data_IF_867489776395
#
_entry.id   IF_867489776395
#
_cell.length_a   1.000
_cell.length_b   1.000
_cell.length_c   1.000
_cell.angle_alpha   90.00
_cell.angle_beta   90.00
_cell.angle_gamma   90.00
#
_symmetry.space_group_name_H-M   'P 1'
#
loop_
_entity.id
_entity.type
_entity.pdbx_description
1 polymer ?
#
# COMPACT_ATOMS: atom_id res chain seq x y z
N UNK A 1 17.56 39.73 44.83
CA UNK A 1 17.67 38.42 45.43
C UNK A 1 16.02 38.30 44.44
N UNK A 2 16.23 38.05 43.32
CA UNK A 2 15.56 37.74 41.92
C UNK A 2 16.00 36.90 40.75
N UNK A 3 16.82 36.19 40.61
CA UNK A 3 17.32 35.21 39.59
C UNK A 3 17.19 33.48 39.54
N UNK A 4 16.39 33.34 40.42
CA UNK A 4 16.28 32.16 40.31
C UNK A 4 15.35 30.81 40.05
N UNK A 5 14.31 31.52 39.45
CA UNK A 5 12.76 30.87 38.77
C UNK A 5 12.99 30.29 37.80
N UNK A 6 13.71 31.08 36.54
CA UNK A 6 13.30 30.81 35.21
C UNK A 6 14.48 29.59 34.40
N UNK A 7 15.51 29.11 35.77
CA UNK A 7 15.33 27.27 34.87
C UNK A 7 14.64 26.22 34.94
N UNK A 8 14.14 26.07 36.13
CA UNK A 8 12.85 25.34 36.26
C UNK A 8 11.89 25.47 34.97
N UNK A 9 11.46 26.35 34.04
CA UNK A 9 10.24 26.90 33.82
C UNK A 9 10.69 26.42 31.78
N UNK A 10 12.21 26.10 31.67
CA UNK A 10 12.80 26.19 29.95
C UNK A 10 13.03 24.59 30.32
N UNK A 11 13.00 23.44 31.41
CA UNK A 11 13.11 22.09 31.60
C UNK A 11 11.84 21.45 31.40
N UNK A 12 10.89 22.45 32.01
CA UNK A 12 9.24 21.64 31.28
C UNK A 12 8.99 21.81 30.36
N UNK A 13 9.62 22.95 29.36
CA UNK A 13 8.96 22.89 27.89
C UNK A 13 9.78 21.62 27.15
N UNK A 14 11.09 20.92 27.59
CA UNK A 14 11.78 19.74 26.31
C UNK A 14 11.07 18.45 26.96
N UNK A 15 10.17 18.77 27.75
CA UNK A 15 9.68 17.47 28.29
C UNK A 15 8.20 16.98 27.28
N UNK A 16 7.37 18.09 26.86
CA UNK A 16 6.68 18.10 25.41
C UNK A 16 7.21 17.30 24.83
N UNK A 17 7.82 16.49 24.54
CA UNK A 17 8.52 15.66 23.36
C UNK A 17 7.76 16.03 22.14
N UNK A 18 7.69 16.44 21.45
CA UNK A 18 7.02 16.38 20.14
C UNK A 18 7.37 14.99 19.45
N UNK A 19 5.86 14.28 20.05
CA UNK A 19 5.83 12.50 19.44
C UNK A 19 5.89 13.14 17.92
N UNK A 20 7.05 12.40 17.32
CA UNK A 20 7.73 12.75 16.04
C UNK A 20 6.24 12.19 15.04
N UNK A 21 5.62 13.10 14.49
CA UNK A 21 4.54 12.55 13.68
C UNK A 21 4.61 11.14 13.14
N UNK A 22 3.55 9.83 13.83
CA UNK A 22 4.40 8.35 12.78
C UNK A 22 4.24 8.63 11.54
N UNK A 23 5.26 8.24 10.91
CA UNK A 23 5.50 8.05 9.78
C UNK A 23 4.22 7.88 8.68
N UNK A 24 3.82 6.78 9.18
CA UNK A 24 2.04 6.46 8.68
C UNK A 24 1.00 6.44 9.34
N UNK A 25 0.30 6.81 9.32
CA UNK A 25 -0.99 6.44 10.57
C UNK A 25 -1.31 5.02 10.33
N UNK A 26 -1.36 3.89 10.99
CA UNK A 26 -1.69 2.55 11.20
C UNK A 26 -3.13 2.71 9.95
N UNK A 27 -2.29 1.83 9.19
CA UNK A 27 -3.45 1.66 7.94
C UNK A 27 -4.41 0.08 8.63
N UNK A 28 -5.97 0.68 8.88
CA UNK A 28 -6.54 -0.49 9.52
C UNK A 28 -6.57 -1.24 8.15
N UNK A 29 -6.23 -2.89 8.01
CA UNK A 29 -6.57 -3.62 7.57
C UNK A 29 -7.64 -4.03 7.98
N UNK A 30 -8.83 -3.92 7.17
CA UNK A 30 -10.03 -4.34 7.12
C UNK A 30 -10.70 -6.00 7.14
N UNK A 31 -9.37 -6.86 6.60
CA UNK A 31 -9.98 -8.31 6.83
C UNK A 31 -10.19 -8.76 8.21
N UNK A 32 -11.53 -9.51 7.91
CA UNK A 32 -11.49 -10.57 9.51
C UNK A 32 -9.98 -10.25 9.95
N UNK A 33 -9.53 -10.20 11.18
CA UNK A 33 -8.33 -10.61 12.53
C UNK A 33 -8.00 -11.88 12.02
N UNK A 34 -8.79 -12.78 11.55
CA UNK A 34 -8.17 -14.56 11.22
C UNK A 34 -8.12 -15.29 9.84
N UNK A 35 -8.16 -13.98 9.20
CA UNK A 35 -7.38 -13.93 7.84
C UNK A 35 -6.17 -13.20 7.29
N UNK A 36 -5.70 -12.36 8.79
CA UNK A 36 -4.49 -11.64 8.28
C UNK A 36 -3.80 -11.55 9.19
N UNK A 37 -2.77 -13.08 9.11
CA UNK A 37 -2.02 -13.80 9.92
C UNK A 37 -0.79 -14.20 9.12
N UNK A 38 0.44 -13.69 9.02
CA UNK A 38 1.55 -13.43 7.77
C UNK A 38 1.94 -15.02 8.44
N UNK A 39 2.42 -15.52 7.41
CA UNK A 39 3.32 -17.02 7.58
C UNK A 39 4.97 -16.75 8.15
N UNK A 40 5.24 -15.62 7.76
CA UNK A 40 6.72 -15.31 7.94
C UNK A 40 7.15 -15.17 9.67
N UNK A 41 5.85 -14.03 10.04
CA UNK A 41 6.21 -13.78 11.35
C UNK A 41 5.11 -14.42 12.63
N UNK A 42 5.58 -14.76 13.47
CA UNK A 42 4.52 -15.00 14.43
C UNK A 42 4.88 -13.54 15.25
N UNK A 43 3.99 -12.39 14.42
CA UNK A 43 4.11 -11.24 14.51
C UNK A 43 2.68 -10.39 14.49
N UNK A 44 2.01 -9.92 15.17
CA UNK A 44 0.48 -9.05 15.09
C UNK A 44 1.03 -7.64 13.96
N UNK A 45 1.89 -7.88 13.23
CA UNK A 45 2.66 -7.02 12.60
C UNK A 45 1.91 -7.16 11.23
N UNK A 46 1.05 -5.64 10.70
CA UNK A 46 0.03 -5.89 9.22
C UNK A 46 0.94 -5.72 8.17
N UNK A 47 0.73 -6.82 7.36
CA UNK A 47 1.98 -6.45 5.31
C UNK A 47 1.29 -5.19 5.03
N UNK A 48 1.25 -4.16 5.53
CA UNK A 48 0.84 -2.58 5.10
C UNK A 48 2.13 -2.21 5.85
N UNK A 49 2.14 -2.17 7.13
CA UNK A 49 3.20 -1.70 8.25
C UNK A 49 4.72 -2.04 7.59
N UNK A 50 4.93 -3.04 7.17
CA UNK A 50 5.85 -3.88 6.95
C UNK A 50 6.76 -2.97 5.30
N UNK A 51 5.30 -2.99 4.39
CA UNK A 51 5.60 -2.18 3.28
C UNK A 51 6.06 -0.45 3.63
N UNK A 52 5.14 0.03 4.55
CA UNK A 52 5.65 1.44 4.55
C UNK A 52 6.83 1.28 5.84
N UNK A 53 7.04 0.07 6.21
CA UNK A 53 8.48 0.74 7.39
C UNK A 53 9.54 0.67 6.52
N UNK A 54 9.77 -0.52 5.29
CA UNK A 54 10.77 -0.49 4.25
C UNK A 54 10.92 0.38 3.29
N UNK A 55 9.80 1.83 3.00
CA UNK A 55 9.65 2.87 2.12
C UNK A 55 10.25 3.69 3.38
N UNK A 56 10.49 3.93 4.39
CA UNK A 56 10.54 5.06 5.26
C UNK A 56 11.47 6.26 4.80
N UNK A 57 12.65 5.97 4.49
CA UNK A 57 13.51 6.81 4.00
C UNK A 57 13.51 6.73 2.67
N UNK A 58 12.74 6.30 2.08
CA UNK A 58 12.78 6.76 0.17
C UNK A 58 11.14 7.92 0.49
N UNK A 59 10.44 7.76 1.28
CA UNK A 59 9.18 8.36 1.46
C UNK A 59 9.16 9.83 2.11
N UNK A 60 10.23 9.62 2.85
CA UNK A 60 10.59 11.19 3.62
C UNK A 60 10.17 12.45 3.43
N UNK A 61 10.38 12.91 1.97
CA UNK A 61 10.01 13.89 1.01
C UNK A 61 8.27 13.78 0.47
N UNK A 62 7.50 12.87 0.75
CA UNK A 62 6.57 12.37 0.03
C UNK A 62 5.25 12.92 0.84
N UNK A 63 4.40 13.53 0.38
CA UNK A 63 3.22 13.56 1.02
C UNK A 63 1.81 13.04 0.57
N UNK A 64 1.95 12.41 -0.82
CA UNK A 64 0.74 11.53 -1.10
C UNK A 64 1.50 10.08 -2.11
N UNK A 65 1.25 9.00 -1.26
CA UNK A 65 1.41 7.65 -1.91
C UNK A 65 -0.43 6.85 -2.15
N UNK A 66 -0.47 6.66 -3.73
CA UNK A 66 -1.22 5.76 -3.98
C UNK A 66 -0.72 4.48 -3.70
N UNK A 67 -1.43 3.17 -3.00
CA UNK A 67 -0.67 1.70 -2.58
C UNK A 67 -1.68 0.81 -2.75
N UNK A 68 -1.00 -0.16 -3.78
CA UNK A 68 -1.94 -0.80 -3.86
C UNK A 68 -1.23 -2.21 -3.54
N UNK A 69 -1.95 -3.04 -3.12
CA UNK A 69 -2.19 -4.59 -2.17
C UNK A 69 -2.69 -5.68 -3.02
N UNK A 70 -2.08 -6.61 -3.34
CA UNK A 70 -2.67 -7.66 -4.32
C UNK A 70 -2.51 -8.91 -3.78
N UNK A 71 -3.48 -9.29 -2.90
CA UNK A 71 -2.93 -11.17 -1.77
C UNK A 71 -3.10 -11.73 -2.92
N UNK A 72 -2.19 -13.06 -3.10
CA UNK A 72 -2.22 -14.19 -3.61
C UNK A 72 -3.46 -14.99 -3.65
N UNK A 73 -4.35 -15.31 -4.69
CA UNK A 73 -5.73 -15.87 -5.03
C UNK A 73 -6.03 -17.27 -4.54
N UNK A 74 -4.95 -17.63 -3.36
CA UNK A 74 -5.00 -18.72 -3.33
C UNK A 74 -5.67 -18.51 -1.86
N UNK A 75 -7.09 -19.79 -1.24
CA UNK A 75 -7.40 -19.39 -0.19
C UNK A 75 -6.94 -19.32 1.07
N UNK A 76 -6.12 -20.13 1.64
CA UNK A 76 -4.86 -20.10 2.31
C UNK A 76 -3.70 -19.76 2.32
N UNK A 77 -3.45 -19.18 1.63
CA UNK A 77 -2.09 -17.97 0.80
C UNK A 77 -1.78 -17.32 1.57
N UNK A 78 -0.59 -16.50 2.15
CA UNK A 78 -0.43 -15.18 2.60
C UNK A 78 0.49 -14.29 2.16
N UNK A 79 0.87 -15.04 0.77
CA UNK A 79 1.94 -14.58 -0.19
C UNK A 79 0.75 -12.70 -0.34
N UNK A 80 1.78 -12.37 -0.99
CA UNK A 80 1.29 -10.85 -1.07
C UNK A 80 2.27 -10.10 -2.49
N UNK A 81 1.74 -8.96 -2.91
CA UNK A 81 2.55 -8.38 -3.86
C UNK A 81 1.57 -6.98 -4.35
N UNK A 82 2.18 -5.79 -4.81
CA UNK A 82 1.59 -4.90 -5.25
C UNK A 82 2.98 -3.60 -5.14
N UNK A 83 2.20 -2.61 -5.53
CA UNK A 83 2.68 -1.36 -5.77
C UNK A 83 2.52 -0.46 -4.88
N UNK A 84 3.71 0.36 -4.27
CA UNK A 84 3.46 2.31 -3.80
C UNK A 84 3.80 3.16 -4.79
N UNK A 85 3.04 3.96 -5.26
CA UNK A 85 3.29 4.78 -6.12
C UNK A 85 3.57 6.18 -5.30
N UNK A 86 4.78 6.85 -5.55
CA UNK A 86 5.37 7.83 -4.83
C UNK A 86 4.48 9.40 -5.86
N UNK A 87 3.19 9.75 -5.50
CA UNK A 87 2.98 10.75 -6.54
C UNK A 87 3.48 12.06 -6.13
N UNK A 88 4.63 12.47 -5.72
CA UNK A 88 5.29 13.50 -5.87
C UNK A 88 6.57 13.50 -6.56
N UNK A 89 6.95 12.52 -6.28
CA UNK A 89 8.52 11.72 -7.06
C UNK A 89 8.08 11.27 -7.78
N UNK A 90 7.00 10.76 -8.83
CA UNK A 90 6.41 9.82 -9.97
C UNK A 90 7.35 8.69 -10.10
N UNK A 91 7.39 7.69 -8.76
CA UNK A 91 8.02 6.72 -8.55
C UNK A 91 7.31 5.75 -8.42
N UNK A 92 7.85 4.06 -8.82
CA UNK A 92 6.51 3.21 -8.39
C UNK A 92 8.15 2.46 -7.47
N UNK A 93 7.18 2.09 -6.18
CA UNK A 93 8.02 0.71 -5.70
C UNK A 93 7.50 -0.72 -5.40
N UNK A 94 7.38 -1.76 -6.20
CA UNK A 94 7.23 -3.00 -5.88
C UNK A 94 7.61 -3.66 -4.75
N UNK A 95 6.66 -4.28 -4.59
CA UNK A 95 7.12 -5.29 -3.43
C UNK A 95 6.42 -6.79 -3.62
N UNK A 96 7.03 -7.33 -3.43
CA UNK A 96 6.72 -8.70 -3.32
C UNK A 96 6.90 -9.96 -1.93
N UNK A 97 5.77 -10.44 -1.30
CA UNK A 97 6.35 -11.35 -0.11
C UNK A 97 5.26 -12.84 -0.36
N UNK A 98 6.61 -13.45 -1.14
CA UNK A 98 6.30 -15.32 -1.32
C UNK A 98 7.30 -16.13 -0.61
N UNK A 99 7.21 -17.58 -0.45
CA UNK A 99 8.34 -18.00 -0.13
C UNK A 99 9.48 -18.17 -0.95
N UNK A 100 9.77 -17.80 -1.95
CA UNK A 100 10.46 -17.70 -2.79
C UNK A 100 11.68 -15.98 -2.78
N UNK A 101 10.55 -15.36 -2.65
CA UNK A 101 11.05 -13.53 -2.50
C UNK A 101 10.50 -12.94 -1.00
N UNK A 102 10.88 -13.00 -0.03
CA UNK A 102 10.61 -12.73 1.47
C UNK A 102 10.47 -11.10 0.90
N UNK A 103 9.83 -10.42 1.26
CA UNK A 103 9.82 -9.02 1.77
C UNK A 103 10.78 -8.43 0.51
N UNK A 104 10.89 -8.90 -0.79
CA UNK A 104 11.68 -8.74 -1.59
C UNK A 104 10.97 -7.03 -1.98
N UNK A 105 12.04 -5.95 -2.11
CA UNK A 105 11.49 -4.59 -2.47
C UNK A 105 11.83 -4.20 -3.81
N UNK A 106 12.09 -3.66 -4.66
CA UNK A 106 12.38 -3.54 -5.99
C UNK A 106 11.64 -1.77 -6.23
N UNK A 107 12.78 -1.11 -6.49
CA UNK A 107 12.45 0.39 -7.11
C UNK A 107 11.96 0.11 -8.65
N UNK A 108 11.41 0.96 -9.27
CA UNK A 108 11.24 0.68 -10.82
C UNK A 108 10.95 1.98 -11.51
N UNK A 109 12.03 2.41 -12.45
CA UNK A 109 11.05 4.08 -12.96
C UNK A 109 10.14 3.42 -14.43
N UNK A 110 10.81 1.74 -15.21
CA UNK A 110 10.21 1.50 -15.89
C UNK A 110 10.52 0.04 -15.79
N UNK A 111 9.45 -0.79 -15.09
CA UNK A 111 9.75 -2.03 -15.10
C UNK A 111 10.16 -2.85 -16.30
N UNK A 112 10.96 -4.12 -16.88
CA UNK A 112 11.73 -4.49 -17.85
C UNK A 112 10.75 -5.89 -17.54
N UNK A 113 9.26 -5.83 -17.64
CA UNK A 113 8.78 -7.18 -17.55
C UNK A 113 8.24 -7.31 -19.00
N UNK A 114 8.30 -8.30 -19.64
CA UNK A 114 7.55 -8.56 -21.12
C UNK A 114 6.31 -8.25 -21.87
N UNK A 115 5.88 -8.27 -20.49
CA UNK A 115 3.98 -8.40 -20.97
C UNK A 115 3.59 -6.91 -19.58
N UNK A 116 3.12 -6.26 -20.18
CA UNK A 116 2.62 -4.91 -20.01
C UNK A 116 1.91 -4.79 -18.48
N UNK A 117 2.14 -3.81 -17.45
CA UNK A 117 2.48 -3.82 -16.55
C UNK A 117 1.51 -3.66 -15.41
N UNK A 118 0.46 -4.80 -15.17
CA UNK A 118 -1.02 -4.55 -14.84
C UNK A 118 -0.96 -3.49 -13.24
N UNK A 119 -0.17 -3.52 -12.29
CA UNK A 119 -0.21 -2.58 -10.80
C UNK A 119 -0.14 -1.16 -12.17
N UNK A 120 0.91 -0.92 -12.89
CA UNK A 120 0.61 0.34 -13.72
C UNK A 120 -0.80 0.89 -14.05
N UNK A 121 -1.33 0.16 -14.89
CA UNK A 121 -2.73 -0.03 -15.09
C UNK A 121 -3.59 0.32 -14.09
N UNK A 122 -4.01 -0.24 -13.14
CA UNK A 122 -4.80 -0.14 -11.69
C UNK A 122 -4.50 1.24 -11.60
N UNK A 123 -3.23 1.27 -10.86
CA UNK A 123 -2.80 3.08 -10.26
C UNK A 123 -3.18 4.30 -11.40
N UNK A 124 -2.64 3.98 -12.83
CA UNK A 124 -3.48 5.43 -13.86
C UNK A 124 -4.57 5.03 -13.68
N UNK A 125 -5.91 4.35 -13.66
CA UNK A 125 -6.81 4.18 -14.06
C UNK A 125 -7.83 4.94 -12.40
N UNK A 126 -6.72 4.45 -11.10
CA UNK A 126 -7.77 5.00 -10.44
C UNK A 126 -7.27 6.11 -10.12
N UNK A 127 -5.75 7.08 -10.32
CA UNK A 127 -5.62 8.37 -10.28
C UNK A 127 -6.64 9.05 -11.46
N UNK A 128 -6.76 8.81 -12.84
CA UNK A 128 -8.15 9.19 -13.29
C UNK A 128 -9.80 9.12 -12.86
N UNK A 129 -9.65 8.02 -11.94
CA UNK A 129 -10.68 8.43 -11.38
C UNK A 129 -12.06 7.27 -11.62
N UNK A 130 -11.27 6.44 -12.25
CA UNK A 130 -12.10 5.46 -12.55
C UNK A 130 -11.89 3.97 -12.12
N UNK A 131 -12.11 4.24 -10.78
CA UNK A 131 -12.59 3.20 -9.94
C UNK A 131 -13.61 2.48 -9.76
N UNK A 132 -14.74 2.52 -10.50
CA UNK A 132 -15.97 2.04 -11.28
C UNK A 132 -15.48 0.94 -11.99
N UNK A 133 -14.41 1.07 -13.12
CA UNK A 133 -14.68 0.77 -14.32
C UNK A 133 -13.38 -0.26 -13.73
N UNK A 134 -12.26 -0.52 -12.68
CA UNK A 134 -11.87 -1.48 -12.20
C UNK A 134 -12.55 -2.40 -11.46
N UNK A 135 -13.79 -1.99 -11.02
CA UNK A 135 -14.63 -2.67 -10.01
C UNK A 135 -15.87 -3.52 -11.02
N UNK A 136 -16.07 -3.09 -11.87
CA UNK A 136 -16.71 -4.19 -13.01
C UNK A 136 -15.58 -5.17 -14.05
N UNK A 137 -14.24 -4.66 -14.07
CA UNK A 137 -12.75 -5.21 -14.54
C UNK A 137 -13.28 -6.87 -13.67
N UNK A 138 -13.22 -6.95 -12.45
CA UNK A 138 -12.96 -7.92 -11.19
C UNK A 138 -14.75 -8.78 -11.17
N UNK A 139 -15.47 -7.92 -11.50
CA UNK A 139 -16.71 -8.58 -11.60
C UNK A 139 -17.21 -9.50 -12.57
N UNK A 140 -16.51 -9.05 -13.62
CA UNK A 140 -16.58 -10.10 -15.14
C UNK A 140 -15.74 -10.83 -15.05
N UNK A 141 -14.55 -10.59 -14.42
CA UNK A 141 -13.22 -11.59 -14.57
C UNK A 141 -13.38 -12.92 -13.62
N UNK A 142 -14.62 -13.98 -14.66
CA UNK A 142 -15.20 -15.26 -13.85
C UNK A 142 -14.23 -16.31 -14.13
N UNK A 143 -12.98 -16.14 -13.70
CA UNK A 143 -11.93 -17.51 -13.31
C UNK A 143 -12.61 -18.10 -12.43
N UNK A 144 -12.78 -19.66 -12.79
CA UNK A 144 -13.58 -20.66 -11.24
C UNK A 144 -13.12 -20.11 -10.39
N UNK A 145 -14.09 -19.55 -9.10
CA UNK A 145 -14.58 -20.16 -8.08
C UNK A 145 -14.03 -19.50 -6.43
N UNK A 146 -12.85 -18.56 -6.62
CA UNK A 146 -12.42 -17.82 -5.78
C UNK A 146 -11.99 -16.73 -5.94
N UNK A 147 -12.36 -15.62 -5.79
CA UNK A 147 -11.72 -14.03 -6.20
C UNK A 147 -10.79 -13.76 -5.36
N UNK A 148 -10.15 -13.19 -5.42
CA UNK A 148 -9.10 -12.18 -4.53
C UNK A 148 -9.48 -10.42 -4.79
N UNK A 149 -9.77 -10.69 -3.33
CA UNK A 149 -10.39 -9.09 -3.54
C UNK A 149 -8.76 -8.17 -3.18
N UNK A 150 -8.57 -7.36 -3.91
CA UNK A 150 -6.92 -6.27 -4.06
C UNK A 150 -7.85 -5.17 -3.36
N UNK A 151 -7.12 -4.20 -2.53
CA UNK A 151 -7.18 -2.92 -2.10
C UNK A 151 -6.46 -2.14 -2.63
N UNK A 152 -6.98 -0.93 -3.19
CA UNK A 152 -5.82 0.68 -3.38
C UNK A 152 -6.57 1.43 -2.12
N UNK A 153 -4.93 2.24 -1.62
CA UNK A 153 -5.14 2.96 -0.27
C UNK A 153 -4.84 4.15 -1.17
N UNK A 154 -5.48 5.59 -0.67
CA UNK A 154 -5.05 6.60 -1.23
C UNK A 154 -4.56 7.31 0.37
N UNK A 155 -3.17 7.82 0.43
CA UNK A 155 -3.25 7.74 1.46
C UNK A 155 -2.10 9.29 1.55
N UNK A 156 -2.83 10.18 2.57
CA UNK A 156 -1.78 11.25 2.95
C UNK A 156 -1.16 11.32 4.51
N UNK A 157 0.38 11.26 4.02
CA UNK A 157 1.89 10.26 5.02
C UNK A 157 1.40 11.94 5.79
N UNK A 158 1.20 13.05 5.65
CA UNK A 158 1.34 13.97 6.04
C UNK A 158 0.12 14.23 7.35
N UNK A 159 -0.80 14.59 6.70
CA UNK A 159 -2.09 14.32 7.52
C UNK A 159 -2.56 12.83 8.34
N UNK A 160 -2.15 11.92 7.77
CA UNK A 160 -1.95 10.72 8.05
C UNK A 160 -3.86 10.39 7.95
N UNK A 161 -4.63 10.41 6.85
CA UNK A 161 -5.73 10.10 6.02
C UNK A 161 -5.45 9.04 5.09
N UNK A 162 -6.13 8.07 4.47
CA UNK A 162 -6.18 7.74 4.06
C UNK A 162 -7.95 7.37 3.59
N UNK A 163 -7.95 6.88 2.57
CA UNK A 163 -9.25 6.59 1.59
C UNK A 163 -9.00 4.84 0.97
N UNK A 164 -9.45 3.68 0.85
CA UNK A 164 -9.67 2.33 0.66
C UNK A 164 -10.59 2.36 -0.23
N UNK A 165 -10.30 1.37 -1.68
CA UNK A 165 -11.24 1.21 -2.50
C UNK A 165 -10.97 -0.60 -2.46
N UNK A 166 -11.67 -1.45 -2.94
CA UNK A 166 -11.26 -2.91 -3.33
C UNK A 166 -12.07 -3.25 -4.64
N UNK A 167 -11.80 -3.96 -5.01
CA UNK A 167 -11.88 -4.88 -5.91
C UNK A 167 -11.60 -6.24 -6.42
N UNK A 168 -12.41 -7.47 -7.56
CA UNK A 168 -12.15 -8.19 -7.32
C UNK A 168 -10.59 -8.28 -8.58
N UNK A 169 -9.97 -9.37 -8.33
CA UNK A 169 -8.92 -9.51 -9.18
C UNK A 169 -9.57 -9.85 -10.65
N UNK A 170 -8.54 -9.38 -11.60
CA UNK A 170 -8.92 -10.11 -12.97
C UNK A 170 -7.23 -10.17 -14.21
N UNK A 171 -8.49 -10.74 -15.08
CA UNK A 171 -7.11 -11.34 -16.05
C UNK A 171 -6.44 -10.24 -16.43
N UNK A 172 -5.50 -9.82 -16.76
CA UNK A 172 -4.72 -8.98 -17.45
C UNK A 172 -3.18 -9.44 -18.36
N UNK A 173 -3.54 -9.51 -19.47
CA UNK A 173 -2.09 -9.89 -20.44
C UNK A 173 -2.41 -8.88 -22.02
N UNK A 174 -1.22 -8.93 -22.12
CA UNK A 174 -0.63 -8.08 -23.66
C UNK A 174 -0.99 -6.46 -23.45
N UNK A 175 -0.73 -5.86 -21.71
CA UNK A 175 -1.38 -4.28 -22.13
C UNK A 175 -2.75 -3.94 -21.88
N UNK A 176 -3.75 -5.20 -21.50
CA UNK A 176 -5.06 -4.92 -21.27
C UNK A 176 -5.91 -5.26 -20.74
N UNK A 177 -7.14 -5.59 -19.97
CA UNK A 177 -8.01 -6.34 -19.21
C UNK A 177 -8.00 -7.10 -20.54
N UNK A 178 -8.15 -8.82 -20.02
CA UNK A 178 -8.66 -9.70 -21.31
C UNK A 178 -10.40 -10.19 -21.72
N UNK A 179 -11.02 -9.12 -20.76
CA UNK A 179 -12.15 -8.74 -21.27
C UNK A 179 -12.36 -7.24 -21.39
N UNK A 180 -12.63 -6.66 -22.38
CA UNK A 180 -13.25 -5.05 -22.62
C UNK A 180 -13.84 -5.00 -21.84
N UNK A 181 -14.64 -4.04 -21.10
CA UNK A 181 -16.25 -3.77 -21.02
C UNK A 181 -16.22 -1.88 -21.00
N UNK A 182 -16.95 -1.31 -21.08
CA UNK A 182 -17.58 -0.19 -21.94
C UNK A 182 -17.76 0.51 -20.65
N UNK A 183 -17.49 2.11 -20.50
CA UNK A 183 -17.09 2.87 -19.60
C UNK A 183 -18.88 2.79 -19.45
#
# INVERSE_FOLDING_TARGET
MKTRILLPALTILICFGCKAPKFYTELISTYPSEKQDDYVMNSSISPHKLVLNELKDELQNTKHIIYHYAPNPEWNSKEFSGVVYDVENDKYYYFENSQEHPRKLSVSENYQYPDDNYYKFVIDNFREGKIDYLKKLGETSNLSGYTAHEAIYDIDLKNGTNKRYTFGDFLFMNGKPTKDISN
#
